data_IF_527647203237
#
_entry.id   IF_527647203237
#
_cell.length_a   1.000
_cell.length_b   1.000
_cell.length_c   1.000
_cell.angle_alpha   90.00
_cell.angle_beta   90.00
_cell.angle_gamma   90.00
#
_symmetry.space_group_name_H-M   'P 1'
#
loop_
_entity.id
_entity.type
_entity.pdbx_description
1 polymer ?
#
# COMPACT_ATOMS: atom_id res chain seq x y z
N UNK A 1 -25.78 32.47 -2.89
CA UNK A 1 -24.51 32.72 -3.21
C UNK A 1 -23.52 32.42 -2.01
N UNK A 2 -23.19 31.04 -1.79
CA UNK A 2 -22.29 30.55 -0.82
C UNK A 2 -21.53 28.71 -1.36
N UNK A 3 -20.76 29.09 -2.16
CA UNK A 3 -19.86 28.20 -2.69
C UNK A 3 -19.54 27.05 -2.03
N UNK A 4 -20.13 26.46 -1.75
CA UNK A 4 -19.63 24.82 -1.08
C UNK A 4 -19.05 23.88 -2.47
N UNK A 5 -17.99 24.18 -2.17
CA UNK A 5 -17.12 23.31 -3.25
C UNK A 5 -16.04 22.81 -2.43
N UNK A 6 -16.02 20.89 -2.45
CA UNK A 6 -15.02 20.13 -2.48
C UNK A 6 -15.09 19.11 -1.13
N UNK A 7 -16.23 18.41 -1.61
CA UNK A 7 -16.71 16.89 -1.07
C UNK A 7 -17.07 15.78 -1.73
N UNK A 8 -16.42 15.77 -3.15
CA UNK A 8 -16.66 15.12 -4.24
C UNK A 8 -16.12 14.15 -4.85
N UNK A 9 -14.64 13.77 -4.64
CA UNK A 9 -14.15 13.22 -5.00
C UNK A 9 -13.57 12.41 -4.26
N UNK A 10 -14.00 11.07 -3.26
CA UNK A 10 -13.89 9.98 -2.57
C UNK A 10 -14.75 9.10 -2.99
N UNK A 11 -15.21 8.50 -3.87
CA UNK A 11 -15.63 7.71 -4.79
C UNK A 11 -15.12 7.02 -5.77
N UNK A 12 -13.81 7.21 -5.77
CA UNK A 12 -12.79 6.18 -6.44
C UNK A 12 -12.88 4.77 -5.78
N UNK A 13 -13.02 3.77 -6.52
CA UNK A 13 -12.59 2.50 -6.07
C UNK A 13 -10.88 2.04 -5.17
N UNK A 14 -11.08 2.15 -3.80
CA UNK A 14 -9.58 2.43 -3.49
C UNK A 14 -9.56 1.00 -2.58
N UNK A 15 -8.39 0.43 -3.04
CA UNK A 15 -7.94 -0.83 -2.64
C UNK A 15 -6.82 -0.52 -1.86
N UNK A 16 -6.24 -1.51 -0.75
CA UNK A 16 -4.65 -1.46 -0.11
C UNK A 16 -4.27 -3.00 -0.20
N UNK A 17 -3.15 -3.25 -0.15
CA UNK A 17 -1.94 -4.10 0.00
C UNK A 17 -1.09 -4.23 0.31
N UNK A 18 -0.99 -4.85 1.65
CA UNK A 18 0.39 -4.95 2.54
C UNK A 18 0.98 -6.02 1.99
N UNK A 19 2.26 -6.01 1.53
CA UNK A 19 3.05 -7.60 1.35
C UNK A 19 3.73 -8.32 2.66
N UNK A 20 3.49 -7.44 3.63
CA UNK A 20 4.35 -7.89 5.36
C UNK A 20 3.95 -9.32 5.61
N UNK A 21 4.23 -10.47 5.95
CA UNK A 21 4.21 -11.13 6.83
C UNK A 21 3.27 -12.28 5.96
N UNK A 22 2.97 -12.56 5.05
CA UNK A 22 1.90 -13.50 4.47
C UNK A 22 2.83 -14.70 3.28
N UNK A 23 2.59 -15.96 3.17
CA UNK A 23 3.11 -16.77 2.37
C UNK A 23 2.82 -15.97 0.69
N UNK A 24 3.81 -16.69 -0.43
CA UNK A 24 3.94 -16.41 -1.72
C UNK A 24 2.13 -16.59 -2.19
N UNK A 25 2.02 -17.65 -2.44
CA UNK A 25 0.53 -17.78 -2.46
C UNK A 25 -0.83 -17.48 -2.41
N UNK A 26 -0.31 -16.54 -0.95
CA UNK A 26 -1.87 -16.15 -0.38
C UNK A 26 -1.20 -14.49 -0.71
N UNK A 27 0.27 -14.50 -1.36
CA UNK A 27 0.39 -12.66 -1.43
C UNK A 27 -0.01 -12.39 -3.38
N UNK A 28 -0.12 -13.71 -4.07
CA UNK A 28 -0.37 -13.36 -5.22
C UNK A 28 -2.04 -13.65 -5.41
N UNK A 29 -2.39 -14.71 -4.31
CA UNK A 29 -4.12 -15.48 -4.61
C UNK A 29 -4.66 -13.52 -4.23
N UNK A 30 -4.07 -12.71 -3.02
CA UNK A 30 -4.92 -11.28 -2.75
C UNK A 30 -4.34 -10.24 -3.40
N UNK A 31 -3.34 -10.15 -4.58
CA UNK A 31 -3.19 -9.54 -4.89
C UNK A 31 -3.83 -9.29 -6.56
N UNK A 32 -3.76 -10.91 -7.44
CA UNK A 32 -4.68 -11.38 -8.37
C UNK A 32 -5.55 -12.06 -8.27
N UNK A 33 -5.86 -12.62 -7.32
CA UNK A 33 -7.42 -13.48 -7.20
C UNK A 33 -7.01 -14.96 -7.54
N UNK A 34 -8.07 -15.60 -6.86
CA UNK A 34 -7.62 -16.67 -7.72
C UNK A 34 -9.07 -17.44 -8.18
N UNK A 35 -8.98 -18.71 -8.92
CA UNK A 35 -9.96 -19.58 -9.01
C UNK A 35 -9.93 -20.69 -7.88
N UNK A 36 -11.30 -21.22 -7.71
CA UNK A 36 -11.50 -22.70 -7.01
C UNK A 36 -10.66 -23.50 -7.57
N UNK A 37 -9.76 -24.34 -6.75
CA UNK A 37 -9.14 -25.03 -6.57
C UNK A 37 -7.98 -25.01 -7.38
N UNK A 38 -7.31 -23.21 -7.24
CA UNK A 38 -5.75 -22.94 -7.74
C UNK A 38 -5.03 -23.58 -7.05
N UNK A 39 -5.16 -23.84 -5.72
CA UNK A 39 -4.29 -24.16 -4.75
C UNK A 39 -4.89 -24.99 -3.68
N UNK A 40 -4.26 -25.63 -2.72
CA UNK A 40 -4.68 -26.61 -1.54
C UNK A 40 -5.40 -25.80 -0.61
N UNK A 41 -6.53 -25.46 -0.62
CA UNK A 41 -7.61 -24.65 0.33
C UNK A 41 -8.48 -23.14 -0.77
N UNK A 42 -8.20 -23.25 -1.69
CA UNK A 42 -8.67 -22.56 -2.75
C UNK A 42 -10.49 -23.37 -2.67
N UNK A 43 -11.57 -23.23 -1.76
CA UNK A 43 -12.60 -23.52 -1.93
C UNK A 43 -13.47 -22.42 -2.82
N UNK A 44 -13.07 -21.62 -3.04
CA UNK A 44 -14.22 -20.49 -3.51
C UNK A 44 -13.18 -20.01 -4.95
N UNK A 45 -13.44 -18.84 -5.52
CA UNK A 45 -12.85 -18.10 -6.48
C UNK A 45 -12.71 -16.63 -5.94
N UNK A 46 -11.95 -16.12 -5.59
CA UNK A 46 -12.07 -14.43 -5.45
C UNK A 46 -11.23 -13.75 -5.77
N UNK A 47 -12.18 -12.56 -6.12
CA UNK A 47 -11.45 -11.43 -6.89
C UNK A 47 -10.15 -10.72 -6.32
N UNK A 48 -8.55 -10.72 -7.27
CA UNK A 48 -7.53 -9.96 -6.43
C UNK A 48 -7.80 -8.36 -6.47
N UNK A 49 -6.93 -7.75 -5.31
CA UNK A 49 -6.84 -6.37 -5.31
C UNK A 49 -6.94 -5.35 -6.72
N UNK A 50 -6.01 -5.83 -7.48
CA UNK A 50 -6.26 -5.10 -9.66
C UNK A 50 -7.57 -5.11 -9.57
N UNK A 51 -8.14 -6.19 -9.85
CA UNK A 51 -9.88 -6.05 -10.11
C UNK A 51 -10.61 -5.00 -9.21
N UNK A 52 -10.68 -5.38 -8.01
CA UNK A 52 -11.53 -4.33 -7.01
C UNK A 52 -10.79 -2.82 -7.28
N UNK A 53 -9.87 -2.39 -7.44
CA UNK A 53 -9.05 -1.32 -7.71
C UNK A 53 -9.03 -0.48 -9.27
N UNK A 54 -10.05 -1.45 -10.40
CA UNK A 54 -10.49 -0.99 -11.44
C UNK A 54 -11.10 0.39 -11.45
N UNK A 55 -10.48 0.97 -12.22
CA UNK A 55 -10.75 2.64 -12.47
C UNK A 55 -10.77 3.50 -11.46
N UNK A 56 -9.48 2.91 -10.42
CA UNK A 56 -9.49 3.76 -9.21
C UNK A 56 -7.71 3.61 -8.48
N UNK A 57 -8.36 3.19 -7.32
CA UNK A 57 -6.25 3.66 -7.04
C UNK A 57 -5.87 2.21 -5.94
N UNK A 58 -4.99 1.41 -6.47
CA UNK A 58 -4.13 0.58 -5.37
C UNK A 58 -3.12 0.43 -4.81
N UNK A 59 -2.95 1.04 -3.71
CA UNK A 59 -2.34 1.52 -2.64
C UNK A 59 -1.24 -0.18 -2.52
N UNK A 60 -0.09 -0.08 -2.59
CA UNK A 60 1.07 -1.52 -2.41
C UNK A 60 2.07 -1.15 -1.50
N UNK A 61 1.67 -1.72 -0.49
CA UNK A 61 2.71 -1.22 0.71
C UNK A 61 3.59 -2.14 1.18
N UNK A 62 4.99 -1.71 1.51
CA UNK A 62 6.03 -2.60 1.55
C UNK A 62 6.37 -3.56 -0.18
N UNK A 63 6.40 -2.37 -1.43
CA UNK A 63 6.51 -3.09 -2.51
C UNK A 63 7.93 -3.81 -2.54
N UNK A 64 8.89 -3.52 -1.89
CA UNK A 64 9.75 -4.58 -2.07
C UNK A 64 9.99 -6.05 -1.56
N UNK A 65 8.94 -6.31 -0.51
CA UNK A 65 8.51 -7.81 0.08
C UNK A 65 7.94 -8.69 -0.84
N UNK A 66 7.84 -8.11 -2.27
CA UNK A 66 7.34 -8.77 -3.04
C UNK A 66 8.22 -10.31 -3.56
N UNK A 67 7.07 -11.05 -3.85
CA UNK A 67 7.87 -12.14 -4.58
C UNK A 67 8.27 -12.30 -5.40
N UNK A 68 9.18 -13.13 -6.68
CA UNK A 68 9.95 -12.46 -8.02
C UNK A 68 8.57 -13.06 -8.85
N UNK A 69 8.18 -13.88 -8.40
CA UNK A 69 6.66 -14.48 -9.00
C UNK A 69 5.25 -12.92 -9.86
N UNK A 70 5.37 -12.32 -8.25
CA UNK A 70 4.40 -11.22 -8.02
C UNK A 70 5.14 -9.81 -8.78
N UNK A 71 6.77 -10.01 -9.07
CA UNK A 71 7.15 -8.65 -9.46
C UNK A 71 6.86 -8.73 -10.92
N UNK A 72 6.84 -9.79 -11.76
CA UNK A 72 6.96 -9.67 -13.02
C UNK A 72 5.04 -9.38 -13.36
N UNK A 73 4.76 -10.34 -12.76
CA UNK A 73 2.74 -9.86 -12.84
C UNK A 73 2.57 -8.30 -12.53
N UNK A 74 3.36 -7.73 -11.75
CA UNK A 74 2.54 -6.37 -11.17
C UNK A 74 3.24 -5.97 -12.45
N UNK A 75 4.32 -5.79 -12.99
CA UNK A 75 4.88 -5.00 -13.86
C UNK A 75 3.93 -5.32 -15.78
N UNK A 76 4.00 -6.77 -15.75
CA UNK A 76 2.63 -7.00 -17.15
C UNK A 76 1.50 -5.96 -16.39
N UNK A 77 1.01 -5.95 -15.42
CA UNK A 77 0.25 -5.26 -15.30
C UNK A 77 0.37 -3.43 -15.50
N UNK A 78 1.27 -2.78 -15.14
CA UNK A 78 1.92 -1.52 -15.36
C UNK A 78 2.18 -1.05 -16.47
N UNK A 79 2.59 -1.87 -17.31
CA UNK A 79 3.03 -2.34 -18.77
C UNK A 79 2.07 -2.11 -19.93
N UNK A 80 0.86 -3.36 -19.84
CA UNK A 80 -0.54 -3.53 -20.43
C UNK A 80 -1.98 -3.27 -19.90
N UNK A 81 -1.89 -3.02 -18.54
CA UNK A 81 -2.83 -3.22 -17.75
C UNK A 81 -3.76 -4.78 -17.76
N UNK A 82 -3.19 -6.04 -17.89
CA UNK A 82 -3.64 -6.85 -18.35
C UNK A 82 -2.64 -7.91 -16.81
N UNK A 83 -3.27 -8.91 -16.28
CA UNK A 83 -2.98 -10.00 -15.45
C UNK A 83 -3.89 -10.86 -15.49
N UNK A 84 -3.88 -12.22 -14.94
CA UNK A 84 -4.62 -13.41 -14.53
C UNK A 84 -5.10 -13.57 -13.30
N UNK A 85 -5.79 -14.33 -13.14
CA UNK A 85 -6.58 -14.68 -11.70
C UNK A 85 -5.03 -16.18 -11.43
N UNK A 86 -5.01 -16.66 -10.05
CA UNK A 86 -4.15 -17.80 -9.65
C UNK A 86 -4.75 -19.01 -10.30
N UNK A 87 -4.64 -20.19 -11.11
CA UNK A 87 -5.45 -20.90 -11.45
C UNK A 87 -6.43 -20.64 -12.83
N UNK A 88 -6.07 -19.26 -13.16
CA UNK A 88 -7.05 -19.41 -14.34
C UNK A 88 -6.11 -18.69 -15.81
N UNK A 89 -6.85 -19.17 -16.96
CA UNK A 89 -6.17 -18.79 -18.20
C UNK A 89 -6.34 -17.24 -18.35
N UNK A 90 -7.83 -16.85 -17.99
CA UNK A 90 -8.62 -15.95 -18.77
C UNK A 90 -8.26 -14.93 -18.02
N UNK A 91 -7.36 -13.92 -19.31
CA UNK A 91 -7.09 -12.72 -19.28
C UNK A 91 -8.01 -11.56 -18.59
N UNK A 92 -7.77 -10.76 -17.68
CA UNK A 92 -8.48 -9.70 -16.80
C UNK A 92 -7.48 -8.11 -16.95
N UNK A 93 -8.29 -7.13 -17.08
CA UNK A 93 -7.83 -6.06 -17.51
C UNK A 93 -8.27 -5.05 -15.70
N UNK A 94 -7.15 -4.51 -15.59
CA UNK A 94 -7.38 -3.36 -14.16
C UNK A 94 -6.61 -1.70 -15.35
N UNK A 95 -7.38 -0.87 -15.04
CA UNK A 95 -6.60 0.61 -15.14
C UNK A 95 -6.97 1.08 -13.74
N UNK A 96 -6.22 0.68 -12.96
CA UNK A 96 -6.12 0.98 -11.75
C UNK A 96 -5.00 2.33 -11.69
N UNK A 97 -5.08 3.06 -10.60
CA UNK A 97 -3.51 4.03 -10.71
C UNK A 97 -3.28 3.43 -9.07
N UNK A 98 -1.59 3.11 -9.73
CA UNK A 98 -0.86 2.25 -8.41
C UNK A 98 -0.14 3.46 -7.95
N UNK A 99 -0.16 3.15 -6.63
CA UNK A 99 0.62 4.22 -5.72
C UNK A 99 1.58 3.23 -4.77
N UNK A 100 2.91 3.34 -4.29
CA UNK A 100 3.72 2.08 -3.69
C UNK A 100 4.28 2.80 -2.36
N UNK A 101 4.79 2.43 -1.22
CA UNK A 101 5.51 2.32 -0.54
C UNK A 101 6.49 1.25 -0.22
N UNK A 102 7.98 1.64 0.17
CA UNK A 102 9.03 0.64 0.66
C UNK A 102 9.31 1.28 1.88
N UNK A 103 9.59 1.19 2.66
CA UNK A 103 11.01 0.83 4.19
C UNK A 103 12.27 0.80 3.50
N UNK A 104 12.61 0.00 2.55
CA UNK A 104 13.76 0.27 1.88
C UNK A 104 13.91 0.65 0.76
N UNK A 105 15.08 0.83 0.29
CA UNK A 105 15.87 1.16 -1.32
C UNK A 105 15.51 0.43 -2.40
N UNK A 106 14.23 0.83 -3.55
CA UNK A 106 14.52 -0.13 -4.36
C UNK A 106 15.53 0.14 -4.96
N UNK A 107 16.33 1.05 -5.18
CA UNK A 107 17.56 1.39 -5.96
C UNK A 107 18.54 0.44 -5.66
N UNK A 108 18.67 0.44 -3.97
CA UNK A 108 19.84 -0.05 -3.77
C UNK A 108 19.23 -1.55 -3.39
N UNK A 109 18.41 -2.37 -3.74
CA UNK A 109 17.72 -4.22 -3.92
C UNK A 109 18.13 -4.13 -5.14
N UNK A 110 17.84 -3.27 -6.29
CA UNK A 110 17.88 -3.98 -7.68
C UNK A 110 19.80 -3.87 -7.72
N UNK A 111 20.28 -2.59 -7.23
CA UNK A 111 22.17 -3.49 -7.21
C UNK A 111 22.08 -4.71 -6.47
N UNK A 112 21.45 -5.20 -5.42
CA UNK A 112 21.79 -6.59 -5.01
C UNK A 112 21.09 -7.48 -5.51
N UNK A 113 20.77 -7.46 -6.71
CA UNK A 113 19.85 -8.47 -7.41
C UNK A 113 18.33 -8.76 -6.80
N UNK A 114 18.15 -8.32 -5.71
CA UNK A 114 17.13 -8.69 -4.79
C UNK A 114 15.25 -7.94 -5.20
N UNK A 115 15.79 -7.22 -6.43
CA UNK A 115 14.24 -6.53 -7.11
C UNK A 115 14.83 -6.10 -8.17
N UNK A 116 13.94 -6.17 -9.22
CA UNK A 116 13.98 -6.53 -10.65
C UNK A 116 13.90 -4.98 -11.22
N UNK A 117 15.29 -4.65 -11.77
CA UNK A 117 15.15 -3.13 -12.75
C UNK A 117 14.79 -2.73 -13.43
N UNK A 118 13.63 -3.26 -14.64
CA UNK A 118 12.49 -3.16 -15.54
C UNK A 118 11.26 -2.77 -14.52
N UNK A 119 10.98 -3.28 -13.40
CA UNK A 119 9.85 -2.82 -12.97
C UNK A 119 10.13 -1.45 -11.46
N UNK A 120 11.26 -1.42 -11.27
CA UNK A 120 11.62 0.03 -10.44
C UNK A 120 12.02 1.14 -11.55
N UNK A 121 12.15 0.67 -12.57
CA UNK A 121 12.06 1.88 -13.52
C UNK A 121 11.10 2.29 -14.09
N UNK A 122 9.27 1.68 -13.84
CA UNK A 122 8.70 1.42 -14.15
C UNK A 122 7.67 2.31 -12.88
N UNK A 123 7.89 1.80 -11.40
CA UNK A 123 7.37 2.30 -10.39
C UNK A 123 8.35 4.05 -10.22
N UNK A 124 9.59 4.15 -10.57
CA UNK A 124 9.81 5.21 -9.95
C UNK A 124 9.84 6.82 -11.00
N UNK A 125 8.55 6.98 -11.13
CA UNK A 125 7.98 8.00 -11.94
C UNK A 125 8.14 9.06 -10.80
N UNK A 126 7.65 8.80 -9.86
CA UNK A 126 7.56 9.87 -8.56
C UNK A 126 7.70 9.49 -7.48
N UNK A 127 8.95 10.00 -6.75
CA UNK A 127 9.09 9.54 -5.57
C UNK A 127 9.15 10.48 -4.54
N UNK A 128 8.49 10.21 -3.20
CA UNK A 128 8.26 10.80 -1.99
C UNK A 128 9.20 10.36 -1.44
N UNK A 129 9.86 10.95 -0.87
CA UNK A 129 11.15 10.72 0.09
C UNK A 129 10.17 11.26 1.74
N UNK A 130 9.80 10.42 2.31
CA UNK A 130 9.30 10.74 3.52
C UNK A 130 10.24 10.65 4.90
N UNK A 131 10.69 12.06 5.22
CA UNK A 131 11.82 12.15 6.56
C UNK A 131 11.80 11.47 7.71
N UNK A 132 12.37 10.61 8.47
CA UNK A 132 12.10 10.11 9.62
C UNK A 132 12.12 11.26 11.22
N UNK A 133 11.01 10.85 11.72
CA UNK A 133 10.59 12.10 12.84
C UNK A 133 11.97 12.55 13.16
N UNK A 134 13.25 11.84 13.83
CA UNK A 134 14.16 12.75 13.96
C UNK A 134 14.40 13.79 13.45
N UNK A 135 14.39 14.15 11.79
CA UNK A 135 14.67 14.60 11.35
C UNK A 135 13.77 16.21 11.31
N UNK A 136 12.41 16.14 11.65
CA UNK A 136 11.18 16.57 11.59
C UNK A 136 10.60 16.35 13.26
N UNK A 137 11.35 16.82 14.12
CA UNK A 137 11.10 17.14 15.22
C UNK A 137 9.99 18.01 16.09
N UNK A 138 10.61 19.27 14.52
CA UNK A 138 9.36 20.78 15.01
C UNK A 138 8.11 19.99 14.15
N UNK A 139 7.55 18.65 14.36
CA UNK A 139 6.65 18.62 13.57
C UNK A 139 5.62 17.98 15.11
N UNK A 140 6.92 17.17 15.70
CA UNK A 140 6.33 16.24 17.22
C UNK A 140 5.51 16.98 18.22
N UNK A 141 5.35 18.27 18.10
CA UNK A 141 4.06 18.69 19.32
C UNK A 141 2.65 18.68 18.96
N UNK A 142 2.34 18.91 17.15
CA UNK A 142 1.49 18.41 16.80
C UNK A 142 0.82 17.11 16.66
N UNK A 143 2.15 16.30 16.25
CA UNK A 143 1.87 15.15 16.15
C UNK A 143 1.66 14.39 17.72
N UNK A 144 1.50 14.56 18.60
CA UNK A 144 1.20 14.54 19.63
C UNK A 144 0.02 15.08 20.12
N UNK A 145 0.00 15.91 20.18
CA UNK A 145 -1.57 16.78 19.97
C UNK A 145 -2.43 15.81 19.38
N UNK A 146 -2.42 15.40 18.05
CA UNK A 146 -3.25 14.56 17.33
C UNK A 146 -3.55 13.49 17.99
N UNK A 147 -2.61 12.55 18.67
CA UNK A 147 -2.49 11.21 18.90
C UNK A 147 -2.74 10.89 19.90
N UNK A 148 -2.80 12.33 20.92
CA UNK A 148 -3.79 12.51 22.13
C UNK A 148 -5.18 12.17 22.21
N UNK A 149 -5.51 13.04 21.56
CA UNK A 149 -6.98 13.73 21.09
C UNK A 149 -7.42 12.41 20.12
N UNK A 150 -7.09 11.57 19.55
CA UNK A 150 -7.80 10.38 18.56
C UNK A 150 -7.83 9.31 20.03
N UNK A 151 -6.36 9.18 20.75
CA UNK A 151 -6.55 8.43 21.92
C UNK A 151 -7.66 8.23 23.22
N UNK A 152 -8.01 10.02 23.41
CA UNK A 152 -8.77 10.00 24.69
C UNK A 152 -9.98 9.59 23.71
N UNK A 153 -10.21 10.10 22.84
CA UNK A 153 -11.71 9.99 22.43
C UNK A 153 -11.81 8.28 22.34
N UNK A 154 -10.68 7.63 21.79
CA UNK A 154 -11.21 6.07 21.51
C UNK A 154 -11.09 5.35 23.20
N UNK A 155 -10.83 6.02 24.22
CA UNK A 155 -10.60 5.70 25.42
C UNK A 155 -12.29 6.08 26.38
N UNK A 156 -13.02 7.03 25.70
CA UNK A 156 -13.77 8.32 26.39
C UNK A 156 -13.43 8.57 27.68
N UNK A 157 -12.14 9.06 27.41
CA UNK A 157 -10.93 9.76 28.11
C UNK A 157 -10.90 11.26 27.78
N UNK A 158 -11.05 11.97 28.36
CA UNK A 158 -10.16 13.33 28.11
C UNK A 158 -8.97 13.82 28.48
N UNK A 159 -8.33 13.58 27.38
CA UNK A 159 -6.48 13.22 27.77
C UNK A 159 -5.83 14.45 26.99
N UNK A 160 -5.41 15.85 28.03
CA UNK A 160 -5.39 17.50 27.15
C UNK A 160 -4.09 17.30 26.98
N UNK A 161 -3.28 16.83 27.63
CA UNK A 161 -1.65 17.12 27.59
C UNK A 161 -1.04 15.34 27.90
N UNK A 162 0.13 15.72 27.96
CA UNK A 162 1.74 15.28 28.06
C UNK A 162 1.67 15.76 29.27
N UNK A 163 2.51 14.90 30.41
CA UNK A 163 3.48 15.83 31.23
C UNK A 163 4.62 16.21 30.99
N UNK A 164 5.49 16.99 31.47
CA UNK A 164 6.34 18.19 30.84
C UNK A 164 7.69 17.51 30.52
N UNK A 165 7.42 16.70 32.09
CA UNK A 165 8.60 15.67 31.69
C UNK A 165 9.20 14.70 31.14
N UNK A 166 7.79 14.03 30.69
CA UNK A 166 7.74 13.21 30.11
C UNK A 166 7.88 13.58 28.54
N UNK A 167 7.15 14.92 27.86
CA UNK A 167 7.88 15.57 26.73
C UNK A 167 9.29 15.61 26.36
N UNK A 168 9.70 16.21 27.56
CA UNK A 168 11.37 16.43 27.51
C UNK A 168 12.35 15.15 27.70
N UNK A 169 11.38 13.55 27.42
CA UNK A 169 12.34 12.33 27.31
C UNK A 169 11.75 11.79 26.25
N UNK A 170 11.22 12.85 25.00
CA UNK A 170 11.33 12.64 23.35
C UNK A 170 12.26 12.85 22.70
N UNK A 171 12.80 12.00 21.92
CA UNK A 171 13.78 12.36 21.13
C UNK A 171 13.96 13.54 20.29
#
# INVERSE_FOLDING_TARGET
MRSTTRRREQDARSSHFNASAISDTLRESQLFGHERGAFTGAQQSVKGKFELADSGTLFLDEISEMSPLAEVKILRVLEYGEFERFGSERMLTSNARIICSSNSSLRDRVRLGKFREDLYQRLNGLTLLIPPLRERLQELPALIAAELKAAGLKEGKNITAIHPEAMDKLP
#
